data_IF_949664486175
#
_entry.id   IF_949664486175
#
_cell.length_a   1.000
_cell.length_b   1.000
_cell.length_c   1.000
_cell.angle_alpha   90.00
_cell.angle_beta   90.00
_cell.angle_gamma   90.00
#
_symmetry.space_group_name_H-M   'P 1'
#
loop_
_entity.id
_entity.type
_entity.pdbx_description
1 polymer ?
#
# COMPACT_ATOMS: atom_id res chain seq x y z
N UNK A 1 -22.89 66.70 3.82
CA UNK A 1 -23.61 65.96 5.53
C UNK A 1 -24.79 65.05 4.11
N UNK A 2 -24.84 63.39 4.18
CA UNK A 2 -25.58 62.75 4.16
C UNK A 2 -26.61 62.63 3.18
N UNK A 3 -26.25 62.52 1.78
CA UNK A 3 -27.43 61.53 0.89
C UNK A 3 -27.64 60.14 0.71
N UNK A 4 -28.57 60.02 1.98
CA UNK A 4 -29.21 58.62 2.02
C UNK A 4 -29.51 57.58 1.05
N UNK A 5 -28.42 56.83 0.20
CA UNK A 5 -28.75 55.44 -0.92
C UNK A 5 -29.99 54.82 -0.30
N UNK A 6 -30.41 54.48 -1.02
CA UNK A 6 -31.54 52.98 -1.24
C UNK A 6 -31.66 52.41 -0.29
N UNK A 7 -33.56 52.02 -0.14
CA UNK A 7 -33.89 51.28 -1.15
C UNK A 7 -33.87 49.76 -0.79
N UNK A 8 -35.41 49.49 -0.08
CA UNK A 8 -35.91 48.05 0.25
C UNK A 8 -35.62 47.26 -0.98
N UNK A 9 -35.38 45.95 -0.28
CA UNK A 9 -36.03 44.52 -0.46
C UNK A 9 -34.89 42.98 -0.53
N UNK A 10 -35.37 42.37 0.17
CA UNK A 10 -35.75 40.94 0.13
C UNK A 10 -34.58 40.37 -1.10
N UNK A 11 -33.87 39.74 -0.58
CA UNK A 11 -33.85 37.78 -0.85
C UNK A 11 -32.90 37.28 -0.31
N UNK A 12 -32.86 36.49 0.80
CA UNK A 12 -32.05 35.80 1.02
C UNK A 12 -32.42 34.75 0.55
N UNK A 13 -31.25 33.81 -0.13
CA UNK A 13 -31.32 32.75 -0.92
C UNK A 13 -30.45 32.24 0.30
N UNK A 14 -31.01 31.21 1.05
CA UNK A 14 -30.20 29.95 1.79
C UNK A 14 -29.63 28.96 0.67
N UNK A 15 -28.58 29.65 -0.03
CA UNK A 15 -27.94 28.33 -0.50
C UNK A 15 -26.91 27.19 0.00
N UNK A 16 -27.73 26.32 0.89
CA UNK A 16 -27.26 25.33 1.58
C UNK A 16 -26.51 24.30 0.52
N UNK A 17 -25.27 24.52 0.28
CA UNK A 17 -24.23 24.28 0.13
C UNK A 17 -24.15 22.94 0.75
N UNK A 18 -24.49 21.80 0.10
CA UNK A 18 -24.36 20.59 0.19
C UNK A 18 -23.09 20.32 -0.13
N UNK A 19 -21.80 20.15 0.88
CA UNK A 19 -20.72 19.83 1.07
C UNK A 19 -20.58 18.06 0.56
N UNK A 20 -20.87 17.78 -0.29
CA UNK A 20 -21.04 16.73 -0.99
C UNK A 20 -19.06 16.13 -0.24
N UNK A 21 -18.92 15.47 0.70
CA UNK A 21 -17.62 14.85 1.29
C UNK A 21 -17.84 13.62 0.97
N UNK A 22 -17.13 12.91 -0.27
CA UNK A 22 -16.56 12.00 -0.66
C UNK A 22 -15.58 11.61 0.47
N UNK A 23 -15.98 11.30 1.30
CA UNK A 23 -15.72 10.29 2.27
C UNK A 23 -15.54 8.63 1.54
N UNK A 24 -14.41 8.91 0.27
CA UNK A 24 -13.69 7.72 0.66
C UNK A 24 -13.18 7.11 1.75
N UNK A 25 -14.20 6.16 2.36
CA UNK A 25 -14.04 5.64 3.45
C UNK A 25 -12.76 4.34 2.76
N UNK A 26 -11.95 4.72 2.81
CA UNK A 26 -10.65 3.31 2.84
C UNK A 26 -11.84 2.61 3.52
N UNK A 27 -12.33 1.84 2.82
CA UNK A 27 -13.06 0.33 4.10
C UNK A 27 -11.61 -0.01 4.97
N UNK A 28 -11.80 0.14 6.15
CA UNK A 28 -10.82 -0.74 7.36
C UNK A 28 -11.03 -2.37 6.47
N UNK A 29 -10.92 -2.81 5.39
CA UNK A 29 -10.62 -4.18 5.01
C UNK A 29 -9.13 -4.29 6.13
N UNK A 30 -9.42 -5.31 6.82
CA UNK A 30 -8.56 -5.63 7.44
C UNK A 30 -7.45 -6.20 6.56
N UNK A 31 -5.51 -5.50 6.94
CA UNK A 31 -5.12 -5.04 6.02
C UNK A 31 -4.49 -6.47 5.64
N UNK A 32 -4.96 -6.40 4.69
CA UNK A 32 -4.53 -7.69 3.17
C UNK A 32 -3.11 -7.74 3.66
N UNK A 33 -2.68 -9.17 2.92
CA UNK A 33 -1.18 -9.44 3.35
C UNK A 33 -0.60 -8.07 2.21
N UNK A 34 0.79 -7.87 1.89
CA UNK A 34 1.59 -7.15 0.92
C UNK A 34 2.24 -8.19 0.59
N UNK A 35 2.22 -7.92 -0.94
CA UNK A 35 3.39 -8.87 -1.25
C UNK A 35 4.50 -7.43 -2.31
N UNK A 36 5.61 -8.16 -1.59
CA UNK A 36 6.96 -7.29 -2.30
C UNK A 36 7.92 -8.65 -3.26
N UNK A 37 8.39 -7.81 -4.40
CA UNK A 37 9.64 -8.90 -5.21
C UNK A 37 10.56 -8.02 -5.13
N UNK A 38 12.11 -8.74 -5.34
CA UNK A 38 12.86 -7.88 -5.58
C UNK A 38 14.36 -8.79 -6.22
N UNK A 39 14.87 -8.97 -7.20
CA UNK A 39 15.55 -9.14 -8.25
C UNK A 39 16.23 -10.42 -7.37
N UNK A 40 16.93 -9.37 -6.04
CA UNK A 40 17.99 -9.84 -5.13
C UNK A 40 17.02 -11.25 -3.85
N UNK A 41 16.09 -11.13 -4.07
CA UNK A 41 15.28 -11.93 -2.89
C UNK A 41 14.58 -13.32 -3.94
N UNK A 42 14.89 -14.68 -3.62
CA UNK A 42 14.49 -15.18 -3.54
C UNK A 42 12.67 -15.61 -3.66
N UNK A 43 11.81 -15.09 -5.11
CA UNK A 43 10.37 -15.06 -4.43
C UNK A 43 9.60 -14.16 -4.53
N UNK A 44 8.46 -13.79 -3.94
CA UNK A 44 7.82 -12.91 -3.28
C UNK A 44 7.82 -13.16 -2.04
N UNK A 45 8.68 -11.83 -1.37
CA UNK A 45 7.94 -11.46 0.20
C UNK A 45 6.72 -11.32 0.28
N UNK A 46 5.92 -11.91 1.41
CA UNK A 46 4.32 -11.72 1.88
C UNK A 46 4.40 -11.19 3.57
N UNK A 47 4.18 -10.04 3.79
CA UNK A 47 3.72 -9.80 5.07
C UNK A 47 2.36 -8.99 5.03
N UNK A 48 2.33 -9.32 6.28
CA UNK A 48 0.52 -8.66 6.92
C UNK A 48 1.37 -7.78 7.84
N UNK A 49 0.68 -6.19 7.36
CA UNK A 49 1.06 -5.25 7.95
C UNK A 49 0.14 -5.26 9.42
N UNK A 50 1.11 -4.40 10.16
CA UNK A 50 0.31 -4.67 11.77
C UNK A 50 0.29 -2.91 12.31
N UNK A 51 -1.27 -3.33 12.39
CA UNK A 51 -2.28 -2.07 12.88
C UNK A 51 -2.25 -0.64 12.06
N UNK A 52 -1.01 0.41 12.34
CA UNK A 52 -0.86 1.55 11.68
C UNK A 52 0.03 1.20 10.42
N UNK A 53 0.90 0.33 10.50
CA UNK A 53 1.78 0.03 9.17
C UNK A 53 0.64 -0.01 7.99
N UNK A 54 1.36 0.34 6.51
CA UNK A 54 0.69 0.22 5.50
C UNK A 54 2.04 -0.14 4.85
N UNK A 55 1.40 -0.90 3.68
CA UNK A 55 2.32 -1.69 2.63
C UNK A 55 3.14 -0.41 1.69
N UNK A 56 2.75 0.84 1.79
CA UNK A 56 3.38 1.94 1.35
C UNK A 56 4.67 2.73 2.54
N UNK A 57 4.29 2.12 3.52
CA UNK A 57 5.10 2.60 4.59
C UNK A 57 6.19 1.09 4.69
N UNK A 58 5.97 -0.10 4.70
CA UNK A 58 6.36 -1.00 4.48
C UNK A 58 7.72 -1.16 3.26
N UNK A 59 7.08 -0.68 1.82
CA UNK A 59 7.69 -0.44 1.19
C UNK A 59 8.77 0.66 0.88
N UNK A 60 8.50 1.53 1.67
CA UNK A 60 9.53 2.61 1.58
C UNK A 60 11.00 2.37 2.93
N UNK A 61 10.14 1.39 4.14
CA UNK A 61 11.52 1.27 4.75
C UNK A 61 12.14 -0.08 4.20
N UNK A 62 11.57 -0.62 3.28
CA UNK A 62 12.64 -1.73 2.43
C UNK A 62 13.43 -1.33 1.23
N UNK A 63 12.93 0.05 0.89
CA UNK A 63 13.75 0.95 -0.37
C UNK A 63 14.44 1.61 0.38
N UNK A 64 14.82 2.04 2.24
CA UNK A 64 15.08 3.10 2.63
C UNK A 64 16.69 2.22 3.47
N UNK A 65 18.00 2.50 3.14
CA UNK A 65 19.18 1.77 3.38
C UNK A 65 19.10 2.42 4.56
N UNK A 66 18.83 3.33 5.23
CA UNK A 66 18.98 3.28 6.79
C UNK A 66 18.51 2.85 7.50
N UNK A 67 17.19 2.31 7.09
CA UNK A 67 16.10 1.48 7.84
C UNK A 67 16.76 0.24 8.58
N UNK A 68 16.81 0.05 9.72
CA UNK A 68 16.85 -1.12 10.48
C UNK A 68 16.37 -1.54 11.41
N UNK A 69 16.04 -2.82 12.23
CA UNK A 69 15.44 -3.42 13.74
C UNK A 69 13.84 -3.59 13.47
N UNK A 70 13.37 -3.81 12.26
CA UNK A 70 11.74 -4.51 11.69
C UNK A 70 12.49 -5.44 10.55
N UNK A 71 11.81 -6.48 10.95
CA UNK A 71 12.12 -8.29 10.55
C UNK A 71 10.55 -8.20 9.34
N UNK A 72 10.90 -7.55 8.09
CA UNK A 72 9.92 -8.24 7.11
C UNK A 72 10.61 -8.83 6.20
N UNK A 73 10.27 -9.96 5.55
CA UNK A 73 10.69 -10.33 4.31
C UNK A 73 11.71 -11.19 4.36
N UNK A 74 11.94 -12.23 5.77
CA UNK A 74 12.93 -13.20 6.00
C UNK A 74 14.03 -12.48 7.22
N UNK A 75 13.65 -11.28 7.48
CA UNK A 75 14.74 -10.09 7.99
C UNK A 75 15.79 -9.98 7.02
N UNK A 76 15.76 -10.20 5.80
CA UNK A 76 16.51 -9.74 4.49
C UNK A 76 17.19 -8.23 5.22
N UNK A 77 18.98 -8.52 4.72
CA UNK A 77 19.52 -6.98 4.35
C UNK A 77 19.49 -6.64 3.36
N UNK A 78 18.52 -6.97 2.45
CA UNK A 78 18.39 -6.27 1.23
C UNK A 78 17.59 -4.64 1.23
N UNK A 79 18.60 -4.03 0.51
CA UNK A 79 17.95 -2.54 0.92
C UNK A 79 17.91 -2.12 -0.64
N UNK A 80 16.86 -0.79 -1.19
CA UNK A 80 16.53 -0.98 -2.41
C UNK A 80 16.16 -1.67 -3.60
N UNK A 81 15.47 -1.28 -4.57
CA UNK A 81 15.18 -2.25 -5.60
C UNK A 81 13.41 -2.92 -4.99
N UNK A 82 13.25 -3.03 -3.97
CA UNK A 82 11.62 -3.57 -3.48
C UNK A 82 11.10 -2.93 -4.51
N UNK A 83 9.80 -4.01 -4.86
CA UNK A 83 8.57 -3.59 -5.87
C UNK A 83 7.01 -4.11 -5.13
N UNK A 84 6.50 -3.42 -5.47
CA UNK A 84 4.90 -4.21 -4.74
C UNK A 84 4.45 -4.49 -6.30
N UNK A 85 3.93 -6.09 -5.45
CA UNK A 85 3.60 -7.30 -6.33
C UNK A 85 2.65 -8.03 -5.89
N UNK A 86 1.46 -8.15 -6.62
CA UNK A 86 0.27 -8.85 -6.62
C UNK A 86 0.32 -9.97 -5.92
N UNK A 87 0.13 -9.96 -4.23
CA UNK A 87 -0.04 -11.44 -3.93
C UNK A 87 -1.09 -12.38 -4.47
N UNK A 88 -0.25 -13.38 -5.47
CA UNK A 88 -0.79 -14.60 -6.38
C UNK A 88 -0.31 -15.36 -5.31
N UNK A 89 -1.49 -16.26 -4.75
CA UNK A 89 -1.61 -17.73 -4.59
C UNK A 89 -0.92 -18.27 -4.64
N UNK A 90 -0.72 -18.72 -6.17
CA UNK A 90 0.44 -19.30 -7.66
C UNK A 90 1.59 -19.23 -7.61
N UNK A 91 2.14 -18.41 -7.25
CA UNK A 91 3.43 -17.68 -7.36
C UNK A 91 4.18 -18.68 -6.76
N UNK A 92 3.57 -18.97 -5.28
CA UNK A 92 4.63 -20.27 -4.58
C UNK A 92 4.76 -21.53 -5.43
N UNK A 93 3.77 -22.05 -6.42
CA UNK A 93 4.01 -22.99 -7.24
C UNK A 93 4.45 -22.77 -8.29
N UNK A 94 5.28 -21.73 -8.75
CA UNK A 94 6.23 -21.71 -9.67
C UNK A 94 8.12 -21.78 -9.26
N UNK A 95 8.10 -21.26 -8.07
CA UNK A 95 9.22 -21.87 -7.41
C UNK A 95 9.00 -23.76 -7.01
N UNK A 96 8.75 -24.45 -8.12
CA UNK A 96 9.01 -26.02 -7.72
C UNK A 96 10.13 -26.07 -7.33
N UNK A 97 10.69 -26.84 -6.50
CA UNK A 97 12.16 -26.76 -6.12
C UNK A 97 12.83 -27.69 -7.24
N UNK A 98 13.99 -27.07 -7.43
CA UNK A 98 15.20 -28.14 -8.54
C UNK A 98 15.07 -29.54 -7.95
N UNK A 99 13.85 -30.43 -8.67
CA UNK A 99 14.01 -31.72 -8.57
C UNK A 99 15.72 -32.31 -8.97
N UNK A 100 16.10 -33.01 -7.67
CA UNK A 100 17.01 -33.86 -8.02
C UNK A 100 16.81 -34.83 -9.44
N UNK A 101 18.12 -34.46 -10.28
CA UNK A 101 18.05 -35.22 -11.53
C UNK A 101 18.18 -36.60 -11.12
N UNK A 102 17.22 -37.66 -11.12
CA UNK A 102 17.15 -38.74 -10.78
C UNK A 102 17.94 -39.61 -11.94
N UNK A 103 19.17 -39.60 -11.62
CA UNK A 103 20.02 -40.71 -12.50
C UNK A 103 19.71 -42.08 -12.59
N UNK A 104 18.96 -42.17 -13.54
CA UNK A 104 18.70 -43.27 -14.05
C UNK A 104 19.64 -44.30 -15.43
N UNK A 105 20.30 -44.88 -14.20
CA UNK A 105 21.65 -46.21 -14.74
C UNK A 105 20.74 -46.53 -15.58
N UNK A 106 21.30 -47.21 -16.70
CA UNK A 106 20.85 -48.28 -17.95
C UNK A 106 22.03 -49.24 -18.10
#
# INVERSE_FOLDING_TARGET
>A
MRNKRWGTAKSVVFGVVALAATGVGRSAEAPGPCCFSNDQFAGVCRVVPVQDETCASILAYLNNPTSSGKAYCDSTTIRGGWAPTKCNAGAQRRAAPFAPRSASSR
#
